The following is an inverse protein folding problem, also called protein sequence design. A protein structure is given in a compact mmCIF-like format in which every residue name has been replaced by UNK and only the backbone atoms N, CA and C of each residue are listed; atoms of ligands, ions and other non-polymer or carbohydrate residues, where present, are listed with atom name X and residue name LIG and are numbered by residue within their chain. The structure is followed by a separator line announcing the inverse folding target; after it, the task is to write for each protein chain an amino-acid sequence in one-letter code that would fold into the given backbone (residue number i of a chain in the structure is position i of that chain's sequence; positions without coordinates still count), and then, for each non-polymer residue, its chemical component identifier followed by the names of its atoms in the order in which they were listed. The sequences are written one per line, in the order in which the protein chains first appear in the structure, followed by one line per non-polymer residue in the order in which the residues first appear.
data_IF_814541434093
#
_entry.id   IF_814541434093
#
_cell.length_a   1.000
_cell.length_b   1.000
_cell.length_c   1.000
_cell.angle_alpha   90.00
_cell.angle_beta   90.00
_cell.angle_gamma   90.00
#
_symmetry.space_group_name_H-M   'P 1'
#
loop_
_entity.id
_entity.type
_entity.pdbx_description
1 polymer ?
#
# COMPACT_ATOMS: atom_id res chain seq x y z
N UNK A 1 -22.41 -26.20 3.10
CA UNK A 1 -21.12 -24.81 2.21
C UNK A 1 -21.69 -23.88 2.61
N UNK A 2 -20.49 -23.64 2.74
CA UNK A 2 -19.75 -21.94 3.87
C UNK A 2 -19.71 -21.13 2.70
N UNK A 3 -19.99 -20.37 2.03
CA UNK A 3 -19.39 -19.24 0.93
C UNK A 3 -18.43 -18.36 1.67
N UNK A 4 -17.40 -18.48 1.01
CA UNK A 4 -16.15 -17.92 2.03
C UNK A 4 -16.42 -16.80 1.31
N UNK A 5 -16.88 -15.74 2.09
CA UNK A 5 -16.91 -14.56 2.09
C UNK A 5 -15.73 -13.52 2.31
N UNK A 6 -15.39 -12.91 1.06
CA UNK A 6 -13.92 -12.47 0.96
C UNK A 6 -14.64 -11.19 1.15
N UNK A 7 -14.30 -11.01 3.08
CA UNK A 7 -14.35 -10.00 3.63
C UNK A 7 -12.88 -9.28 3.36
N UNK A 8 -12.79 -8.64 2.53
CA UNK A 8 -11.86 -7.46 2.46
C UNK A 8 -11.00 -7.40 3.93
N UNK A 9 -10.20 -7.61 4.30
CA UNK A 9 -9.57 -7.54 5.50
C UNK A 9 -9.20 -5.96 5.66
N UNK A 10 -9.25 -5.30 6.71
CA UNK A 10 -8.62 -4.14 6.58
C UNK A 10 -7.00 -4.21 6.78
N UNK A 11 -6.62 -3.31 6.01
CA UNK A 11 -5.29 -3.38 6.62
C UNK A 11 -4.80 -3.13 8.02
N UNK A 12 -3.96 -4.35 8.72
CA UNK A 12 -3.83 -4.46 9.88
C UNK A 12 -3.20 -3.24 10.53
N UNK A 13 -3.01 -2.49 11.83
CA UNK A 13 -2.54 -1.07 11.69
C UNK A 13 -1.27 -1.35 12.43
N UNK A 14 -0.70 -2.84 12.91
CA UNK A 14 0.66 -3.16 12.62
C UNK A 14 1.29 -3.01 11.49
N UNK A 15 0.55 -3.51 10.34
CA UNK A 15 1.22 -3.41 9.01
C UNK A 15 1.11 -1.88 8.31
N UNK A 16 0.59 -1.27 8.72
CA UNK A 16 0.77 0.29 8.05
C UNK A 16 1.61 1.13 9.10
N UNK A 17 1.68 0.60 10.73
CA UNK A 17 2.88 1.58 11.20
C UNK A 17 4.32 0.71 11.10
N UNK A 18 4.71 0.06 10.86
CA UNK A 18 5.92 -1.51 9.88
C UNK A 18 5.96 -0.57 8.54
N UNK A 19 5.20 -0.73 8.03
CA UNK A 19 5.57 0.44 6.60
C UNK A 19 6.10 1.76 6.53
N UNK A 20 4.78 2.06 7.36
CA UNK A 20 5.70 3.80 7.69
C UNK A 20 7.09 4.07 8.36
N UNK A 21 7.53 2.72 9.18
CA UNK A 21 8.60 2.84 9.98
C UNK A 21 9.57 2.28 8.60
N UNK A 22 9.39 1.63 8.03
CA UNK A 22 10.70 1.17 7.21
C UNK A 22 10.54 2.14 6.57
N UNK A 23 9.66 2.71 5.33
CA UNK A 23 10.19 3.89 4.66
C UNK A 23 9.95 5.24 5.34
N UNK A 24 10.17 5.64 6.76
CA UNK A 24 10.41 6.17 7.52
C UNK A 24 10.13 7.67 7.51
N UNK A 25 8.10 7.53 7.37
CA UNK A 25 7.44 8.58 6.58
C UNK A 25 8.28 9.66 5.52
N UNK A 26 8.55 8.68 4.12
CA UNK A 26 8.65 9.27 3.21
C UNK A 26 8.39 8.24 1.87
N UNK A 27 8.39 8.98 0.42
CA UNK A 27 8.21 8.23 -0.57
C UNK A 27 8.89 7.49 -0.71
N UNK A 28 9.13 5.45 -1.14
CA UNK A 28 10.00 4.84 -1.69
C UNK A 28 10.55 4.97 -3.03
N UNK A 29 9.80 5.96 -3.89
CA UNK A 29 9.72 6.18 -5.52
C UNK A 29 10.67 7.85 -5.58
N UNK A 30 10.75 8.75 -4.30
CA UNK A 30 11.28 9.70 -4.50
C UNK A 30 11.43 10.73 -3.44
N UNK A 31 11.67 10.16 -2.55
CA UNK A 31 12.03 10.17 -1.08
C UNK A 31 11.17 11.57 -0.24
N UNK A 32 10.14 12.18 -0.97
CA UNK A 32 9.43 13.43 -0.37
C UNK A 32 8.70 12.70 0.71
N UNK A 33 8.34 12.98 2.21
CA UNK A 33 7.84 13.24 3.28
C UNK A 33 6.42 13.72 3.44
N UNK A 34 6.11 14.60 2.25
CA UNK A 34 4.70 15.10 1.95
C UNK A 34 3.69 14.35 1.22
N UNK A 35 2.33 14.75 1.79
CA UNK A 35 0.99 13.68 1.26
C UNK A 35 1.70 11.78 0.87
N UNK A 36 1.81 11.71 1.75
CA UNK A 36 1.78 10.24 1.98
C UNK A 36 0.91 9.27 1.70
N UNK A 37 0.94 8.50 1.00
CA UNK A 37 -0.62 7.77 1.01
C UNK A 37 0.22 6.14 1.03
N UNK A 38 -0.36 5.19 1.43
CA UNK A 38 -0.21 3.44 1.53
C UNK A 38 -0.73 3.04 0.14
N UNK A 39 0.05 2.27 -1.05
CA UNK A 39 -0.15 1.93 -1.77
C UNK A 39 0.08 0.76 -1.92
N UNK A 40 -0.97 -0.37 -2.62
CA UNK A 40 -0.35 -1.76 -2.89
C UNK A 40 0.21 -1.59 -4.10
N UNK A 41 1.45 -2.27 -4.03
CA UNK A 41 2.29 -3.01 -5.49
C UNK A 41 1.85 -3.57 -6.18
N UNK A 42 1.15 -4.81 -5.70
CA UNK A 42 0.29 -5.99 -6.60
C UNK A 42 -1.27 -5.44 -6.47
N UNK A 43 -2.51 -5.05 -7.08
CA UNK A 43 -3.88 -5.18 -6.85
C UNK A 43 -4.28 -6.10 -5.91
N UNK A 44 -4.81 -5.76 -5.55
CA UNK A 44 -5.98 -7.21 -4.80
C UNK A 44 -6.54 -8.14 -5.39
N UNK A 45 -7.12 -7.45 -7.13
CA UNK A 45 -8.00 -7.60 -8.17
C UNK A 45 -6.72 -9.35 -8.74
N UNK A 46 -5.33 -9.25 -8.38
CA UNK A 46 -4.42 -9.73 -9.11
C UNK A 46 -3.72 -10.59 -8.24
N UNK A 47 -4.49 -10.90 -7.32
CA UNK A 47 -3.81 -12.03 -5.68
C UNK A 47 -2.90 -11.52 -4.89
N UNK A 48 -2.74 -9.75 -4.92
CA UNK A 48 -2.24 -9.40 -4.12
C UNK A 48 -1.91 -8.83 -2.68
N UNK A 49 -1.47 -9.75 -1.37
CA UNK A 49 -1.79 -9.78 -0.25
C UNK A 49 -1.45 -8.39 0.31
N UNK A 50 -2.37 -7.97 1.19
CA UNK A 50 -2.01 -6.98 1.95
C UNK A 50 -0.63 -7.29 3.17
N UNK A 51 0.04 -7.62 2.68
CA UNK A 51 1.67 -7.30 3.34
C UNK A 51 2.38 -5.94 3.68
N UNK A 52 3.13 -5.88 4.48
CA UNK A 52 4.02 -5.26 4.77
C UNK A 52 5.28 -4.99 3.34
N UNK A 53 5.55 -6.02 2.74
CA UNK A 53 6.19 -6.25 1.40
C UNK A 53 5.13 -5.85 0.31
N UNK A 54 3.86 -5.84 0.18
CA UNK A 54 3.17 -5.49 -1.16
C UNK A 54 2.56 -4.30 -0.53
N UNK A 55 3.26 -3.57 0.43
CA UNK A 55 2.45 -1.98 0.97
C UNK A 55 3.25 -1.19 0.59
N UNK A 56 3.33 0.28 0.44
CA UNK A 56 5.01 1.09 -0.15
C UNK A 56 3.94 2.58 0.33
N UNK A 57 4.94 3.14 0.81
CA UNK A 57 4.61 4.93 1.37
C UNK A 57 4.59 5.53 -0.38
N UNK A 58 4.00 6.19 -1.12
CA UNK A 58 3.99 6.99 -1.99
C UNK A 58 3.15 8.19 -1.54
N UNK A 59 4.13 9.24 -2.25
CA UNK A 59 3.59 10.51 -2.38
C UNK A 59 2.47 10.71 -3.17
N UNK A 60 1.59 11.70 -3.13
CA UNK A 60 0.56 12.29 -3.61
C UNK A 60 1.20 11.91 -5.69
N UNK A 61 1.80 12.92 -5.63
CA UNK A 61 2.62 12.82 -7.39
C UNK A 61 3.28 11.67 -7.52
N UNK A 62 4.00 10.58 -7.34
CA UNK A 62 3.76 9.51 -7.09
C UNK A 62 3.08 8.62 -7.51
N UNK A 63 2.25 8.77 -6.40
CA UNK A 63 0.94 7.57 -6.69
C UNK A 63 -0.09 8.07 -7.78
N UNK A 64 -0.27 9.28 -8.28
CA UNK A 64 -0.67 9.66 -9.63
C UNK A 64 -0.08 9.66 -10.74
N UNK A 65 1.19 9.64 -10.99
CA UNK A 65 2.27 9.08 -12.06
C UNK A 65 1.90 7.56 -11.84
N UNK A 66 1.90 6.59 -10.67
CA UNK A 66 1.55 4.99 -10.69
C UNK A 66 0.27 4.88 -11.08
N UNK A 67 -0.74 5.72 -11.32
CA UNK A 67 -2.81 5.24 -11.76
C UNK A 67 -2.49 5.37 -12.98
N UNK A 68 -1.72 5.75 -13.56
CA UNK A 68 -1.64 6.03 -15.28
C UNK A 68 -0.98 4.85 -15.91
N UNK A 69 -0.92 3.99 -15.32
CA UNK A 69 -0.10 2.87 -15.88
C UNK A 69 -0.19 1.32 -15.56
N UNK A 70 -1.61 1.68 -14.48
CA UNK A 70 -2.14 0.28 -14.65
C UNK A 70 -4.02 -0.17 -14.69
#
# INVERSE_FOLDING_TARGET
MPFEQTTRKPIPEAIKSEVWRRDGGKCVKCGAGVNLQFDHIIPISKGGATTTANLQLLCRSCNLGKRNYI
#
